data_IF_706799797106
#
_entry.id   IF_706799797106
#
_cell.length_a   1.000
_cell.length_b   1.000
_cell.length_c   1.000
_cell.angle_alpha   90.00
_cell.angle_beta   90.00
_cell.angle_gamma   90.00
#
_symmetry.space_group_name_H-M   'P 1'
#
loop_
_entity.id
_entity.type
_entity.pdbx_description
1 polymer ?
#
# COMPACT_ATOMS: atom_id res chain seq x y z
N UNK A 1 -9.53 22.53 -10.58
CA UNK A 1 -8.25 22.33 -9.31
C UNK A 1 -8.30 21.07 -9.16
N UNK A 2 -7.33 20.31 -8.45
CA UNK A 2 -6.80 19.13 -8.00
C UNK A 2 -7.29 19.34 -6.74
N UNK A 3 -7.94 18.20 -6.34
CA UNK A 3 -7.64 17.65 -5.05
C UNK A 3 -6.50 17.78 -3.76
N UNK A 4 -6.40 18.41 -3.04
CA UNK A 4 -4.53 18.24 -2.43
C UNK A 4 -4.92 17.12 -1.79
N UNK A 5 -3.52 16.51 -1.64
CA UNK A 5 -3.84 15.12 -1.09
C UNK A 5 -3.73 15.79 0.63
N UNK A 6 -4.23 15.08 1.41
CA UNK A 6 -4.55 14.68 2.97
C UNK A 6 -3.51 14.68 3.81
N UNK A 7 -2.69 14.03 3.09
CA UNK A 7 -1.50 13.43 4.35
C UNK A 7 0.02 13.63 3.69
N UNK A 8 0.68 14.95 3.41
CA UNK A 8 1.62 15.34 3.70
C UNK A 8 3.10 14.97 4.22
N UNK A 9 3.97 14.57 3.65
CA UNK A 9 5.36 14.51 4.37
C UNK A 9 5.62 15.85 5.30
N UNK A 10 5.68 15.31 6.08
CA UNK A 10 6.78 16.66 7.24
C UNK A 10 7.99 17.14 5.99
N UNK A 11 8.11 18.44 6.92
CA UNK A 11 9.82 19.04 6.20
C UNK A 11 10.60 18.16 6.74
N UNK A 12 10.92 17.74 7.42
CA UNK A 12 12.04 16.57 7.71
C UNK A 12 11.96 15.33 7.09
N UNK A 13 10.43 14.62 6.60
CA UNK A 13 10.40 13.66 5.86
C UNK A 13 10.30 13.63 4.68
N UNK A 14 10.33 15.14 4.05
CA UNK A 14 10.85 15.94 2.76
C UNK A 14 12.06 15.49 2.40
N UNK A 15 13.04 16.07 3.39
CA UNK A 15 14.37 16.05 3.29
C UNK A 15 15.00 14.86 3.10
N UNK A 16 14.43 13.75 3.74
CA UNK A 16 14.68 12.35 4.16
C UNK A 16 14.94 11.34 2.62
N UNK A 17 13.17 12.18 1.85
CA UNK A 17 12.88 11.58 0.55
C UNK A 17 13.53 12.04 -0.27
N UNK A 18 14.20 13.72 -0.46
CA UNK A 18 14.81 14.26 -1.60
C UNK A 18 16.65 13.59 -1.46
N UNK A 19 16.43 13.30 -0.22
CA UNK A 19 17.85 12.29 0.07
C UNK A 19 18.16 11.26 -0.41
N UNK A 20 16.88 10.49 -0.79
CA UNK A 20 16.91 9.27 -1.15
C UNK A 20 16.44 8.96 -2.76
N UNK A 21 15.64 9.91 -3.24
CA UNK A 21 15.48 9.90 -4.44
C UNK A 21 16.27 11.18 -5.62
N UNK A 22 16.55 12.29 -5.36
CA UNK A 22 17.03 13.18 -5.99
C UNK A 22 19.10 12.70 -6.47
N UNK A 23 19.25 13.22 -7.99
CA UNK A 23 20.30 12.68 -8.25
C UNK A 23 21.17 13.95 -7.24
N UNK A 24 22.51 13.38 -7.01
CA UNK A 24 23.68 14.02 -6.58
C UNK A 24 24.04 15.68 -7.68
N UNK A 25 24.03 16.68 -7.13
CA UNK A 25 24.49 17.07 -5.38
C UNK A 25 23.42 17.16 -4.85
N UNK A 26 22.15 16.93 -4.69
CA UNK A 26 20.90 17.54 -4.17
C UNK A 26 20.55 16.87 -3.09
N UNK A 27 20.40 15.63 -3.71
CA UNK A 27 20.48 14.26 -2.44
C UNK A 27 21.45 14.52 -1.55
N UNK A 28 23.01 14.83 -1.17
CA UNK A 28 23.66 15.19 -0.72
C UNK A 28 23.41 16.55 0.46
N UNK A 29 22.82 17.22 -0.29
CA UNK A 29 22.18 18.51 0.27
C UNK A 29 21.57 18.58 0.95
N UNK A 30 20.00 17.83 1.06
CA UNK A 30 19.25 17.50 1.27
C UNK A 30 19.35 16.39 2.51
N UNK A 31 20.54 15.55 2.67
CA UNK A 31 20.51 14.65 3.45
C UNK A 31 21.24 15.59 4.55
N UNK A 32 22.40 16.55 4.41
CA UNK A 32 23.14 17.51 5.20
C UNK A 32 22.17 18.42 6.23
N UNK A 33 20.94 18.61 5.48
CA UNK A 33 19.88 19.27 6.32
C UNK A 33 19.14 18.71 7.36
N UNK A 34 18.50 17.46 6.61
CA UNK A 34 17.79 16.38 7.46
C UNK A 34 19.23 16.01 8.71
N UNK A 35 20.28 16.04 8.31
CA UNK A 35 20.82 15.57 9.77
C UNK A 35 21.09 16.63 10.67
N UNK A 36 20.90 17.84 10.54
CA UNK A 36 20.90 19.11 11.44
C UNK A 36 19.49 19.21 11.92
N UNK A 37 18.32 18.81 11.28
CA UNK A 37 17.26 19.00 11.47
C UNK A 37 16.61 17.41 13.02
N UNK A 38 17.10 16.49 12.02
CA UNK A 38 17.00 15.04 13.02
C UNK A 38 18.15 14.53 14.11
N UNK A 39 17.63 14.21 15.18
CA UNK A 39 18.08 13.94 15.90
C UNK A 39 18.36 11.80 15.45
N UNK A 40 19.32 11.47 15.12
CA UNK A 40 19.43 10.15 14.22
C UNK A 40 19.07 8.97 15.28
N UNK A 41 19.12 9.10 16.47
CA UNK A 41 18.64 8.26 17.61
C UNK A 41 17.35 8.23 17.79
N UNK A 42 16.54 9.09 16.98
CA UNK A 42 14.92 9.74 17.61
C UNK A 42 14.52 9.70 16.41
N UNK A 43 15.12 8.93 14.97
CA UNK A 43 14.64 8.82 13.81
C UNK A 43 13.08 8.25 13.68
N UNK A 44 12.06 8.88 13.09
CA UNK A 44 10.89 8.46 13.06
C UNK A 44 10.90 7.43 12.20
N UNK A 45 9.58 5.94 12.36
CA UNK A 45 9.74 4.42 11.92
C UNK A 45 9.41 5.02 10.27
N UNK A 46 8.92 5.91 9.47
CA UNK A 46 8.75 6.66 8.06
C UNK A 46 9.93 6.54 7.75
N UNK A 47 11.20 7.52 8.18
CA UNK A 47 12.19 7.96 7.70
C UNK A 47 13.15 6.83 7.76
N UNK A 48 13.17 6.09 8.92
CA UNK A 48 13.77 4.91 9.31
C UNK A 48 13.71 4.01 7.83
N UNK A 49 12.61 3.42 7.39
CA UNK A 49 12.33 3.40 6.26
C UNK A 49 13.00 3.09 4.66
N UNK A 50 13.78 4.48 4.76
CA UNK A 50 13.58 5.14 3.93
C UNK A 50 15.32 5.43 4.05
N UNK A 51 16.21 4.96 4.75
CA UNK A 51 17.53 4.91 4.87
C UNK A 51 18.09 4.21 4.11
N UNK A 52 17.93 2.72 4.16
CA UNK A 52 18.78 2.13 3.01
C UNK A 52 18.60 2.61 1.91
N UNK A 53 17.31 3.10 1.12
CA UNK A 53 17.26 3.82 0.40
C UNK A 53 18.55 4.77 -0.01
N UNK A 54 18.54 6.08 0.59
CA UNK A 54 19.34 7.00 1.36
C UNK A 54 20.70 6.42 0.47
N UNK A 55 21.44 5.52 1.78
CA UNK A 55 22.27 5.19 2.06
C UNK A 55 23.07 4.14 0.22
N UNK A 56 21.74 3.59 -0.42
CA UNK A 56 22.32 3.31 -1.51
C UNK A 56 22.17 4.73 -2.90
N UNK A 57 21.32 5.88 -2.78
CA UNK A 57 21.24 6.82 -3.47
C UNK A 57 22.58 7.85 -3.25
N UNK A 58 23.02 7.63 -2.00
CA UNK A 58 23.98 8.42 -2.52
C UNK A 58 25.78 7.99 -2.10
N UNK A 59 25.33 6.39 -1.87
CA UNK A 59 26.94 5.73 -1.67
C UNK A 59 27.59 6.08 -0.20
N UNK A 60 28.55 5.02 0.37
CA UNK A 60 29.42 5.16 1.35
C UNK A 60 30.37 5.79 1.63
N UNK A 61 30.55 6.46 0.92
CA UNK A 61 31.62 7.88 0.69
C UNK A 61 31.04 9.07 0.98
N UNK A 62 29.83 9.18 0.85
CA UNK A 62 28.73 10.40 1.22
C UNK A 62 28.53 10.85 2.62
N UNK A 63 29.32 10.00 3.55
CA UNK A 63 28.61 9.66 4.68
C UNK A 63 29.94 9.83 5.98
N UNK A 64 30.06 10.29 7.02
CA UNK A 64 31.31 10.00 7.99
C UNK A 64 31.50 8.25 8.63
N UNK A 65 32.47 7.80 8.88
CA UNK A 65 32.53 6.45 8.85
C UNK A 65 31.35 5.74 9.69
N UNK A 66 30.79 6.48 11.00
CA UNK A 66 30.01 5.87 11.89
C UNK A 66 28.66 6.15 11.23
N UNK A 67 27.92 7.34 10.32
CA UNK A 67 26.82 7.20 9.98
C UNK A 67 27.01 6.02 8.84
N UNK A 68 27.64 6.15 8.13
CA UNK A 68 28.03 4.96 6.95
C UNK A 68 28.21 3.51 7.12
N UNK A 69 28.22 3.53 8.68
CA UNK A 69 28.41 1.64 9.64
C UNK A 69 27.04 1.42 9.97
N UNK A 70 26.20 2.60 10.41
CA UNK A 70 24.49 2.40 10.72
C UNK A 70 23.92 1.97 9.30
N UNK A 71 24.18 2.99 8.45
CA UNK A 71 23.14 2.74 7.47
C UNK A 71 23.67 1.53 6.83
N UNK A 72 24.82 1.32 7.10
CA UNK A 72 25.05 -0.02 6.15
C UNK A 72 24.65 -1.23 6.76
N UNK A 73 24.05 -1.03 7.96
CA UNK A 73 23.81 -1.97 9.42
C UNK A 73 22.22 -1.92 8.98
N UNK A 74 21.50 -1.04 8.54
CA UNK A 74 19.99 -1.09 8.32
C UNK A 74 19.92 -1.87 6.97
N UNK A 75 20.52 -1.47 5.91
CA UNK A 75 20.48 -1.89 4.34
C UNK A 75 20.60 -3.45 4.92
N UNK A 76 22.06 -4.27 5.46
CA UNK A 76 22.15 -5.35 5.37
C UNK A 76 21.18 -6.09 6.03
N UNK A 77 20.78 -5.32 7.08
CA UNK A 77 19.18 -5.84 7.84
C UNK A 77 17.86 -6.17 7.36
N UNK A 78 17.58 -4.90 6.66
CA UNK A 78 16.36 -5.17 5.65
C UNK A 78 16.90 -5.66 4.27
N UNK A 79 17.66 -6.33 4.10
CA UNK A 79 18.55 -7.67 2.99
C UNK A 79 18.23 -9.32 3.49
N UNK A 80 18.60 -8.86 4.75
CA UNK A 80 18.62 -10.39 4.97
C UNK A 80 16.99 -10.73 5.52
N UNK A 81 16.34 -9.66 6.10
CA UNK A 81 15.09 -9.96 6.07
C UNK A 81 14.15 -9.99 5.38
N UNK A 82 14.32 -9.12 3.90
CA UNK A 82 13.91 -9.63 3.23
C UNK A 82 13.83 -10.80 2.36
N UNK A 83 14.67 -11.61 2.47
CA UNK A 83 15.32 -12.89 2.16
C UNK A 83 14.64 -13.64 2.65
N UNK A 84 14.19 -13.85 3.83
CA UNK A 84 13.60 -15.01 4.85
C UNK A 84 12.23 -14.76 4.67
N UNK A 85 11.66 -13.20 4.24
CA UNK A 85 10.11 -13.33 4.18
C UNK A 85 9.86 -13.95 2.63
N UNK A 86 10.92 -13.15 1.51
CA UNK A 86 10.53 -13.87 0.33
C UNK A 86 10.82 -15.63 0.27
N UNK A 87 11.53 -15.89 0.95
CA UNK A 87 11.54 -17.41 1.08
C UNK A 87 10.19 -18.52 1.42
N UNK A 88 9.83 -17.30 2.61
CA UNK A 88 8.21 -18.33 3.23
C UNK A 88 7.22 -17.71 1.90
N UNK A 89 7.58 -16.77 1.54
CA UNK A 89 5.91 -16.49 0.78
C UNK A 89 6.19 -17.11 -0.06
N UNK A 90 7.44 -18.11 -0.89
CA UNK A 90 7.28 -18.92 -1.80
C UNK A 90 6.57 -20.47 -1.47
N UNK A 91 7.12 -20.59 -0.33
CA UNK A 91 6.59 -21.51 0.61
C UNK A 91 4.40 -21.72 0.65
N UNK A 92 4.45 -20.32 0.40
CA UNK A 92 2.56 -20.41 0.49
C UNK A 92 2.93 -20.18 -0.71
N UNK A 93 3.28 -19.29 -1.64
CA UNK A 93 3.06 -19.52 -2.87
C UNK A 93 2.68 -21.04 -3.71
N UNK A 94 4.01 -22.09 -3.44
CA UNK A 94 4.00 -23.70 -3.95
C UNK A 94 3.03 -24.18 -3.16
N UNK A 95 1.96 -24.17 -2.40
CA UNK A 95 1.08 -24.38 -1.61
C UNK A 95 0.14 -23.70 -2.36
N UNK A 96 -0.14 -22.54 -3.01
CA UNK A 96 -1.34 -21.73 -3.81
C UNK A 96 -1.21 -22.67 -5.10
N UNK A 97 -0.19 -22.78 -5.56
CA UNK A 97 0.03 -23.66 -7.27
C UNK A 97 -0.07 -24.68 -7.71
N UNK A 98 0.06 -25.56 -6.21
CA UNK A 98 -0.40 -27.07 -6.22
C UNK A 98 -1.77 -27.50 -5.85
N UNK A 99 -2.20 -26.57 -5.20
CA UNK A 99 -3.71 -26.42 -5.53
C UNK A 99 -4.36 -25.76 -6.68
N UNK A 100 -3.27 -25.28 -7.65
CA UNK A 100 -4.20 -25.01 -9.23
C UNK A 100 -4.32 -23.79 -9.29
N UNK A 101 -4.15 -22.98 -7.81
CA UNK A 101 -4.77 -21.39 -7.61
C UNK A 101 -3.29 -20.16 -8.37
N UNK A 102 -3.88 -19.50 -9.12
CA UNK A 102 -2.71 -18.54 -10.06
C UNK A 102 -2.46 -17.92 -8.82
N UNK A 103 -1.29 -16.98 -8.54
CA UNK A 103 -1.00 -15.97 -7.37
C UNK A 103 -0.51 -14.59 -8.44
N UNK A 104 -0.65 -13.84 -7.80
CA UNK A 104 0.06 -12.41 -8.12
C UNK A 104 0.68 -11.98 -6.71
N UNK A 105 1.83 -11.71 -6.92
CA UNK A 105 2.92 -10.80 -5.67
C UNK A 105 2.41 -9.18 -5.71
N UNK A 106 2.13 -8.69 -5.44
CA UNK A 106 1.86 -6.97 -5.64
C UNK A 106 3.02 -5.99 -4.29
N UNK A 107 2.35 -4.84 -4.40
CA UNK A 107 3.11 -4.01 -3.56
C UNK A 107 4.62 -3.86 -3.40
N UNK A 108 5.21 -4.23 -1.91
CA UNK A 108 6.40 -4.48 -1.20
C UNK A 108 7.25 -5.09 -2.16
N UNK A 109 7.27 -6.13 -2.20
CA UNK A 109 7.71 -7.90 -2.83
C UNK A 109 7.91 -7.37 -4.13
N UNK A 110 6.99 -7.64 -5.26
CA UNK A 110 7.13 -7.15 -6.70
C UNK A 110 7.79 -5.77 -7.06
N UNK A 111 7.20 -4.74 -6.38
CA UNK A 111 8.16 -3.40 -6.55
C UNK A 111 9.80 -3.28 -6.15
N UNK A 112 10.35 -4.07 -4.75
CA UNK A 112 11.50 -4.19 -4.63
C UNK A 112 12.51 -5.18 -5.28
N UNK A 113 11.78 -6.09 -6.36
CA UNK A 113 12.51 -6.83 -7.35
C UNK A 113 12.23 -6.46 -8.70
N UNK A 114 11.15 -5.96 -9.08
CA UNK A 114 11.13 -5.37 -10.63
C UNK A 114 11.53 -3.86 -10.74
N UNK A 115 11.33 -3.20 -9.66
CA UNK A 115 11.40 -1.84 -9.87
C UNK A 115 12.54 -0.71 -9.19
N UNK A 116 12.86 -1.36 -7.98
CA UNK A 116 14.15 -0.67 -7.44
C UNK A 116 15.18 -2.13 -7.74
N UNK A 117 15.51 -2.87 -8.19
CA UNK A 117 16.41 -4.34 -8.86
C UNK A 117 17.15 -4.33 -7.32
N UNK A 118 17.11 -4.25 -5.94
CA UNK A 118 17.59 -4.02 -4.67
C UNK A 118 16.48 -4.82 -3.52
N UNK A 119 16.71 -5.79 -3.05
CA UNK A 119 15.66 -5.87 -1.99
C UNK A 119 16.12 -5.58 -0.45
N UNK A 120 17.15 -4.98 -0.67
CA UNK A 120 18.02 -4.05 0.70
C UNK A 120 17.69 -2.89 0.39
N UNK A 121 17.04 -2.53 0.03
CA UNK A 121 17.16 -0.40 -0.01
C UNK A 121 15.02 -0.30 0.57
N UNK A 122 14.04 -1.66 0.52
CA UNK A 122 12.87 -1.41 0.45
C UNK A 122 12.51 -2.30 1.72
N UNK A 123 12.72 -2.20 3.33
CA UNK A 123 12.23 -3.09 4.23
C UNK A 123 10.75 -2.92 4.34
N UNK A 124 10.21 -4.21 4.31
CA UNK A 124 9.34 -5.33 4.02
C UNK A 124 9.04 -5.85 5.91
N UNK A 125 7.61 -5.90 5.61
CA UNK A 125 7.25 -6.88 7.00
C UNK A 125 6.25 -7.98 6.88
N UNK A 126 5.70 -7.96 5.29
CA UNK A 126 4.83 -9.07 4.79
C UNK A 126 5.06 -9.11 3.01
N UNK A 127 4.42 -10.07 2.90
CA UNK A 127 4.02 -10.04 1.11
C UNK A 127 2.93 -9.84 0.89
N UNK A 128 2.37 -9.55 0.25
CA UNK A 128 1.26 -9.05 -0.65
C UNK A 128 0.40 -10.67 -1.53
N UNK A 129 -0.07 -11.51 -1.60
CA UNK A 129 -0.18 -12.43 -2.29
C UNK A 129 -1.71 -12.39 -2.70
N UNK A 130 -1.64 -11.37 -4.46
CA UNK A 130 -3.16 -11.92 -4.53
C UNK A 130 -3.94 -12.87 -5.20
N UNK A 131 -5.03 -13.56 -5.34
CA UNK A 131 -5.40 -14.67 -5.90
C UNK A 131 -6.95 -14.24 -6.74
N UNK A 132 -7.06 -15.29 -7.19
CA UNK A 132 -8.32 -14.88 -8.07
C UNK A 132 -9.51 -14.98 -7.02
N UNK A 133 -10.32 -13.82 -7.02
CA UNK A 133 -11.57 -13.62 -6.10
C UNK A 133 -12.29 -15.39 -6.13
N UNK A 134 -12.55 -15.41 -6.92
CA UNK A 134 -12.87 -17.06 -7.18
C UNK A 134 -12.86 -18.26 -6.60
N UNK A 135 -11.31 -18.02 -6.42
CA UNK A 135 -10.73 -19.05 -5.63
C UNK A 135 -10.29 -18.48 -4.37
N UNK A 136 -10.45 -17.91 -3.43
CA UNK A 136 -10.08 -16.95 -2.36
C UNK A 136 -10.60 -18.18 -1.47
N UNK A 137 -11.85 -18.42 -1.08
CA UNK A 137 -11.94 -19.84 -0.42
C UNK A 137 -11.08 -21.07 -0.28
N UNK A 138 -10.95 -21.40 -1.47
CA UNK A 138 -9.86 -23.04 -2.04
C UNK A 138 -8.32 -22.55 -1.75
N UNK A 139 -8.18 -20.99 -1.51
CA UNK A 139 -6.78 -20.36 -1.35
C UNK A 139 -6.60 -20.60 0.37
N UNK A 140 -7.61 -20.38 0.93
CA UNK A 140 -7.76 -19.94 2.68
C UNK A 140 -7.31 -21.67 3.12
N UNK A 141 -8.49 -22.97 2.13
CA UNK A 141 -8.04 -23.95 2.46
C UNK A 141 -7.32 -24.52 2.75
N UNK A 142 -6.17 -24.36 1.80
CA UNK A 142 -4.95 -24.87 1.05
C UNK A 142 -3.99 -24.30 2.30
N UNK A 143 -3.81 -23.20 2.25
CA UNK A 143 -3.06 -22.58 3.17
C UNK A 143 -3.14 -23.10 4.53
N UNK A 144 -4.52 -22.96 5.14
CA UNK A 144 -4.56 -23.71 6.43
C UNK A 144 -4.59 -25.10 6.43
N UNK A 145 -4.71 -25.76 5.53
CA UNK A 145 -4.41 -27.41 5.45
C UNK A 145 -2.83 -27.82 5.61
N UNK A 146 -2.03 -26.68 4.57
CA UNK A 146 -0.67 -26.58 4.74
C UNK A 146 0.22 -26.01 6.12
N UNK A 147 -0.95 -25.85 6.96
CA UNK A 147 -0.08 -25.46 8.45
C UNK A 147 -0.45 -24.04 8.47
N UNK A 148 -0.54 -22.66 7.85
CA UNK A 148 -0.50 -21.52 8.04
C UNK A 148 -1.97 -20.99 8.56
N UNK A 149 -1.74 -20.46 9.36
CA UNK A 149 -2.69 -20.08 10.64
C UNK A 149 -3.49 -18.15 10.28
N UNK A 150 -4.93 -18.31 9.60
CA UNK A 150 -5.42 -17.08 9.60
C UNK A 150 -5.35 -16.19 10.55
N UNK A 151 -5.12 -15.16 10.69
CA UNK A 151 -5.42 -14.08 11.33
C UNK A 151 -7.01 -13.32 12.08
N UNK A 152 -8.14 -14.27 11.44
CA UNK A 152 -8.83 -14.19 12.10
C UNK A 152 -9.92 -15.42 12.47
N UNK A 153 -10.84 -15.73 13.25
CA UNK A 153 -10.96 -17.21 13.63
C UNK A 153 -11.98 -17.51 12.76
N UNK A 154 -12.88 -16.72 11.89
CA UNK A 154 -13.73 -17.43 10.69
C UNK A 154 -13.55 -16.13 9.51
N UNK A 155 -12.21 -17.21 8.52
CA UNK A 155 -11.89 -16.02 7.78
C UNK A 155 -13.38 -16.22 6.59
N UNK A 156 -13.90 -17.22 5.95
CA UNK A 156 -14.46 -16.84 5.21
C UNK A 156 -15.36 -16.29 5.39
N UNK A 157 -16.51 -15.64 6.63
CA UNK A 157 -16.95 -14.56 6.96
C UNK A 157 -16.25 -13.38 6.42
N UNK A 158 -14.93 -13.31 7.29
CA UNK A 158 -13.98 -11.96 7.04
C UNK A 158 -14.03 -11.51 5.44
N UNK A 159 -13.99 -12.80 3.97
CA UNK A 159 -13.91 -12.15 2.99
C UNK A 159 -15.09 -11.28 2.52
N UNK A 160 -16.16 -11.62 2.88
CA UNK A 160 -17.19 -10.97 2.50
C UNK A 160 -17.67 -8.96 2.67
N UNK A 161 -16.36 -8.73 3.47
CA UNK A 161 -16.50 -7.46 4.34
C UNK A 161 -14.65 -7.15 3.82
N UNK A 162 -14.13 -7.83 3.91
CA UNK A 162 -12.57 -7.30 3.68
C UNK A 162 -12.22 -7.42 2.09
N UNK A 163 -10.54 -7.07 2.10
CA UNK A 163 -10.34 -7.11 0.93
C UNK A 163 -8.90 -8.67 0.88
N UNK A 164 -8.20 -8.67 2.45
CA UNK A 164 -7.28 -9.19 2.38
C UNK A 164 -7.55 -10.23 3.86
N UNK A 165 -6.80 -11.08 4.23
CA UNK A 165 -6.57 -11.62 5.33
C UNK A 165 -5.08 -12.00 5.69
N UNK A 166 -4.53 -11.60 6.46
CA UNK A 166 -3.25 -12.35 6.96
C UNK A 166 -3.09 -13.22 7.61
N UNK A 167 -1.88 -14.31 7.52
CA UNK A 167 -1.22 -15.40 7.60
C UNK A 167 -0.41 -15.65 7.67
N UNK A 168 -0.18 -16.44 9.41
CA UNK A 168 1.38 -16.82 10.19
C UNK A 168 1.65 -17.66 9.36
N UNK A 169 2.89 -18.55 9.37
CA UNK A 169 3.23 -19.89 9.16
C UNK A 169 4.39 -20.11 10.37
N UNK A 170 4.25 -21.38 10.64
CA UNK A 170 5.04 -21.95 11.64
C UNK A 170 6.39 -20.84 12.14
N UNK A 171 7.41 -20.64 10.98
CA UNK A 171 8.46 -20.00 11.55
C UNK A 171 8.36 -18.63 11.52
N UNK A 172 7.24 -17.36 12.09
CA UNK A 172 7.16 -16.67 12.08
C UNK A 172 7.24 -15.46 10.86
N UNK A 173 6.81 -16.25 9.65
CA UNK A 173 6.62 -15.58 8.05
C UNK A 173 5.40 -15.18 8.20
N UNK A 174 5.06 -13.68 7.63
CA UNK A 174 3.98 -13.23 7.32
C UNK A 174 3.41 -13.50 5.96
N UNK A 175 1.78 -13.83 5.39
CA UNK A 175 1.53 -12.98 3.98
C UNK A 175 0.22 -12.38 4.27
N UNK A 176 0.25 -11.46 3.64
CA UNK A 176 -1.10 -11.02 3.25
C UNK A 176 -1.73 -11.45 1.92
N UNK A 177 -2.74 -12.69 2.00
CA UNK A 177 -3.76 -12.68 1.41
C UNK A 177 -4.98 -11.94 0.73
N UNK A 178 -4.80 -11.37 -0.42
CA UNK A 178 -5.43 -10.30 -1.30
C UNK A 178 -6.52 -11.31 -2.11
N UNK A 179 -7.69 -10.58 -2.30
CA UNK A 179 -8.66 -11.36 -3.81
C UNK A 179 -9.25 -9.65 -4.21
N UNK A 180 -8.94 -8.64 -3.44
CA UNK A 180 -9.00 -7.05 -4.42
C UNK A 180 -7.50 -6.84 -3.63
N UNK A 181 -6.65 -6.03 -4.81
CA UNK A 181 -5.97 -5.66 -4.80
C UNK A 181 -5.92 -4.42 -4.03
N UNK A 182 -6.67 -3.58 -3.97
CA UNK A 182 -7.30 -2.50 -2.81
C UNK A 182 -8.05 -2.48 -2.45
N UNK A 183 -7.99 -1.57 -1.24
CA UNK A 183 -9.35 -1.43 -0.19
C UNK A 183 -10.33 -1.12 -0.97
N UNK A 184 -10.51 -0.53 -1.72
CA UNK A 184 -11.62 -0.26 -2.80
C UNK A 184 -11.90 -1.07 -3.76
N UNK A 185 -13.12 -2.02 -3.51
CA UNK A 185 -13.27 -2.99 -4.40
C UNK A 185 -13.67 -3.14 -5.98
N UNK A 186 -12.61 -3.22 -6.60
CA UNK A 186 -12.86 -3.10 -7.81
C UNK A 186 -12.52 -4.49 -8.77
N UNK A 187 -13.04 -4.90 -10.02
CA UNK A 187 -12.60 -6.06 -10.68
C UNK A 187 -11.26 -6.04 -10.86
N UNK A 188 -10.36 -7.27 -10.56
CA UNK A 188 -8.90 -7.27 -10.92
C UNK A 188 -8.79 -7.76 -12.54
N UNK A 189 -9.53 -8.11 -13.03
CA UNK A 189 -9.49 -8.96 -14.51
C UNK A 189 -8.46 -8.12 -15.39
N UNK A 190 -8.58 -6.98 -15.58
CA UNK A 190 -7.40 -6.29 -16.33
C UNK A 190 -6.29 -6.39 -16.19
N UNK A 191 -5.99 -6.30 -14.52
CA UNK A 191 -5.06 -6.23 -13.77
C UNK A 191 -4.23 -8.02 -13.92
N UNK A 192 -4.80 -8.48 -13.48
CA UNK A 192 -4.56 -10.48 -14.12
C UNK A 192 -3.99 -10.21 -15.65
N UNK A 193 -4.77 -9.98 -16.31
CA UNK A 193 -4.83 -9.93 -17.91
C UNK A 193 -3.44 -9.29 -18.52
N UNK A 194 -2.78 -7.75 -17.84
CA UNK A 194 -1.85 -7.57 -18.24
C UNK A 194 -0.57 -7.80 -17.61
N UNK A 195 -0.33 -8.19 -16.36
CA UNK A 195 0.02 -8.87 -15.29
C UNK A 195 1.69 -9.21 -15.86
N UNK A 196 2.63 -8.95 -15.10
CA UNK A 196 3.88 -9.37 -16.10
C UNK A 196 4.43 -11.07 -15.20
N UNK A 197 5.83 -11.73 -15.40
CA UNK A 197 6.19 -12.69 -14.77
C UNK A 197 6.83 -12.27 -13.51
N UNK A 198 7.16 -13.37 -12.96
CA UNK A 198 7.66 -12.55 -11.38
C UNK A 198 8.61 -13.62 -10.59
N UNK A 199 9.50 -13.87 -10.57
CA UNK A 199 9.96 -15.20 -9.88
C UNK A 199 10.02 -14.40 -8.18
N UNK A 200 10.07 -15.16 -6.98
CA UNK A 200 9.68 -14.58 -5.71
C UNK A 200 10.18 -16.23 -5.25
N UNK A 201 11.61 -15.89 -4.87
CA UNK A 201 12.24 -16.89 -3.35
C UNK A 201 12.32 -18.62 -4.46
N UNK A 202 13.06 -18.42 -5.76
CA UNK A 202 13.00 -19.34 -6.65
C UNK A 202 11.61 -20.09 -6.96
N UNK A 203 10.37 -19.50 -6.88
CA UNK A 203 9.18 -20.30 -7.04
C UNK A 203 8.67 -18.91 -8.20
N UNK A 204 7.72 -19.45 -9.37
CA UNK A 204 7.05 -18.92 -10.46
C UNK A 204 5.93 -18.00 -10.11
N UNK A 205 5.84 -16.75 -9.69
CA UNK A 205 4.27 -16.20 -9.92
C UNK A 205 4.45 -14.99 -10.92
N UNK A 206 3.11 -13.98 -10.58
CA UNK A 206 3.31 -12.82 -11.34
C UNK A 206 3.16 -11.45 -10.37
N UNK A 207 3.48 -10.46 -11.39
CA UNK A 207 3.26 -9.16 -10.80
C UNK A 207 2.84 -7.94 -11.70
N UNK A 208 1.95 -6.94 -10.87
CA UNK A 208 0.77 -6.54 -11.57
C UNK A 208 2.31 -5.64 -13.11
N UNK A 209 1.61 -5.24 -13.92
CA UNK A 209 2.79 -4.34 -14.70
C UNK A 209 3.25 -2.68 -14.49
N UNK A 210 3.67 -2.20 -14.98
CA UNK A 210 4.73 -1.06 -14.48
C UNK A 210 3.25 0.18 -13.75
N UNK A 211 2.85 0.25 -15.04
CA UNK A 211 1.49 1.02 -14.90
C UNK A 211 0.32 0.98 -13.90
N UNK A 212 0.09 -0.32 -13.44
CA UNK A 212 -0.79 -0.57 -12.68
C UNK A 212 0.00 -0.52 -11.00
N UNK A 213 1.16 -1.12 -11.03
CA UNK A 213 2.37 -0.86 -9.89
C UNK A 213 2.52 0.87 -9.70
N UNK A 214 2.02 1.60 -10.27
CA UNK A 214 2.12 3.11 -10.03
C UNK A 214 0.34 3.37 -9.63
N UNK A 215 -0.24 2.75 -10.21
CA UNK A 215 -1.82 3.33 -9.57
C UNK A 215 -1.90 2.84 -8.30
N UNK A 216 -1.56 1.75 -7.83
CA UNK A 216 -1.70 0.75 -6.33
C UNK A 216 -0.72 1.52 -5.95
N UNK A 217 0.29 2.14 -6.25
CA UNK A 217 1.36 2.73 -5.13
C UNK A 217 0.67 3.96 -4.77
N UNK A 218 0.01 5.09 -5.83
CA UNK A 218 -0.38 6.21 -5.46
C UNK A 218 -1.73 6.04 -4.86
N UNK A 219 -2.74 5.30 -5.13
CA UNK A 219 -4.21 5.00 -4.23
C UNK A 219 -3.76 4.54 -3.28
N UNK A 220 -3.24 3.76 -2.90
CA UNK A 220 -2.82 3.24 -1.40
C UNK A 220 -2.02 4.27 -0.59
N UNK A 221 -1.13 5.31 -0.68
CA UNK A 221 -0.36 6.04 -0.32
C UNK A 221 -1.14 7.23 0.27
N UNK A 222 -2.15 7.48 -0.64
CA UNK A 222 -3.16 8.98 -0.46
C UNK A 222 -4.02 8.60 0.56
N UNK A 223 -4.84 7.77 1.75
CA UNK A 223 -5.38 8.17 2.79
C UNK A 223 -4.54 8.28 3.85
N UNK A 224 -5.10 8.78 4.83
CA UNK A 224 -4.69 9.48 5.59
C UNK A 224 -4.42 8.76 6.67
N UNK A 225 -3.16 8.65 7.64
CA UNK A 225 -2.88 7.54 8.30
C UNK A 225 -1.98 8.43 9.96
N UNK A 226 -2.26 8.26 10.64
CA UNK A 226 -1.61 8.47 11.89
C UNK A 226 -0.02 8.75 11.85
N UNK A 227 0.69 7.41 11.52
CA UNK A 227 1.81 7.40 10.55
C UNK A 227 1.53 7.74 8.95
N UNK A 228 2.07 8.59 8.53
CA UNK A 228 1.45 8.80 7.19
C UNK A 228 2.87 7.27 6.84
N UNK A 229 2.43 6.89 5.75
CA UNK A 229 2.77 6.20 4.82
C UNK A 229 3.49 6.73 3.30
N UNK A 230 4.67 8.10 3.81
CA UNK A 230 4.94 8.49 2.79
C UNK A 230 6.24 7.80 1.28
N UNK A 231 6.36 6.62 2.28
CA UNK A 231 7.64 5.85 1.32
C UNK A 231 6.45 5.62 0.15
N UNK A 232 5.01 5.55 -0.23
CA UNK A 232 4.49 5.60 -1.47
C UNK A 232 5.53 6.49 -2.47
N UNK A 233 5.69 7.47 -2.01
CA UNK A 233 6.17 8.82 -2.95
C UNK A 233 7.77 7.90 -3.66
N UNK A 234 8.38 7.14 -2.95
CA UNK A 234 9.48 6.62 -3.13
C UNK A 234 9.16 5.32 -4.23
N UNK A 235 8.34 4.31 -3.65
CA UNK A 235 7.51 3.60 -4.44
C UNK A 235 7.50 3.72 -6.33
N UNK A 236 6.39 5.56 -5.90
CA UNK A 236 6.53 5.35 -7.40
C UNK A 236 7.19 6.19 -8.03
N UNK A 237 7.82 7.22 -7.38
CA UNK A 237 8.91 7.72 -8.20
C UNK A 237 9.98 6.49 -8.66
N UNK A 238 10.63 5.60 -7.93
CA UNK A 238 11.26 4.41 -8.70
C UNK A 238 10.40 3.95 -9.55
N UNK A 239 9.33 3.25 -9.62
CA UNK A 239 8.54 2.61 -11.13
C UNK A 239 8.60 3.78 -11.64
N UNK A 240 8.42 5.03 -11.82
CA UNK A 240 8.13 6.16 -12.88
C UNK A 240 9.64 5.97 -13.66
N UNK A 241 10.58 6.19 -13.28
CA UNK A 241 11.89 6.12 -13.45
C UNK A 241 12.64 4.68 -13.91
N UNK A 242 11.94 3.60 -13.13
CA UNK A 242 12.58 2.29 -13.82
C UNK A 242 11.72 1.67 -14.85
N UNK A 243 10.81 1.97 -15.06
CA UNK A 243 9.82 1.93 -16.34
C UNK A 243 10.38 2.97 -17.23
N UNK A 244 10.84 3.86 -17.31
CA UNK A 244 11.04 5.22 -18.25
C UNK A 244 10.03 5.28 -19.19
N UNK A 245 10.65 5.05 -20.27
CA UNK A 245 9.66 5.43 -21.82
C UNK A 245 8.20 4.37 -21.74
N UNK A 246 8.88 3.18 -21.22
CA UNK A 246 7.90 1.99 -21.23
C UNK A 246 6.50 1.74 -20.35
N UNK A 247 6.57 2.95 -19.51
CA UNK A 247 5.36 2.86 -18.44
C UNK A 247 4.06 3.92 -19.94
N UNK A 248 2.64 2.53 -19.64
CA UNK A 248 1.69 3.04 -20.49
C UNK A 248 0.84 3.41 -19.76
N UNK A 249 1.04 5.23 -19.97
CA UNK A 249 0.33 6.25 -18.89
C UNK A 249 -1.44 6.04 -19.56
N UNK A 250 -1.50 5.25 -20.87
CA UNK A 250 -2.98 4.84 -21.01
C UNK A 250 -3.60 4.24 -20.43
N UNK A 251 -2.78 2.76 -20.28
CA UNK A 251 -3.31 1.76 -19.59
C UNK A 251 -3.45 2.48 -18.06
N UNK A 252 -2.76 3.26 -17.43
CA UNK A 252 -2.88 4.35 -16.01
C UNK A 252 -4.23 4.56 -16.33
N UNK A 253 -4.29 5.79 -17.06
CA UNK A 253 -5.47 6.25 -17.09
C UNK A 253 -6.89 5.94 -17.23
N UNK A 254 -7.05 4.76 -17.67
CA UNK A 254 -8.39 3.56 -18.46
C UNK A 254 -8.30 2.97 -16.93
N UNK A 255 -7.48 2.88 -16.33
CA UNK A 255 -7.63 1.76 -15.24
C UNK A 255 -7.94 2.47 -14.23
N UNK A 256 -7.55 4.16 -13.67
CA UNK A 256 -8.16 5.01 -13.05
C UNK A 256 -9.40 5.07 -13.04
N UNK A 257 -10.17 5.47 -14.20
CA UNK A 257 -11.35 5.97 -14.71
C UNK A 257 -12.42 4.08 -14.18
N UNK A 258 -11.55 3.09 -14.44
CA UNK A 258 -12.38 2.12 -14.74
C UNK A 258 -12.95 1.76 -12.87
N UNK A 259 -11.79 2.06 -12.02
CA UNK A 259 -11.89 1.99 -10.76
C UNK A 259 -12.40 3.17 -9.98
N UNK A 260 -12.32 3.80 -10.72
CA UNK A 260 -13.37 4.92 -9.96
C UNK A 260 -11.85 5.45 -8.91
N UNK A 261 -10.86 5.83 -9.49
CA UNK A 261 -9.66 6.51 -8.75
C UNK A 261 -9.11 7.35 -9.39
N UNK A 262 -9.91 8.21 -10.15
CA UNK A 262 -9.00 9.73 -11.21
C UNK A 262 -8.65 10.86 -10.62
N UNK A 263 -9.46 10.97 -9.02
CA UNK A 263 -9.31 12.09 -8.40
C UNK A 263 -7.70 11.40 -7.80
N UNK A 264 -7.75 10.46 -6.89
CA UNK A 264 -6.36 9.89 -6.28
C UNK A 264 -5.15 10.28 -7.11
N UNK A 265 -5.47 9.48 -7.98
CA UNK A 265 -4.19 9.38 -9.15
C UNK A 265 -3.87 10.45 -9.66
N UNK A 266 -4.50 11.56 -10.11
CA UNK A 266 -4.58 12.73 -10.40
C UNK A 266 -4.15 13.98 -8.98
N UNK A 267 -4.21 13.46 -7.67
CA UNK A 267 -3.82 14.24 -7.04
C UNK A 267 -2.10 13.79 -6.81
N UNK A 268 -2.23 12.51 -6.72
CA UNK A 268 -0.62 11.63 -6.19
C UNK A 268 -0.01 12.01 -7.33
N UNK A 269 -0.30 11.81 -8.77
CA UNK A 269 0.57 12.07 -9.47
C UNK A 269 0.94 13.82 -10.05
N UNK A 270 -0.17 14.33 -9.71
CA UNK A 270 0.39 15.73 -9.85
C UNK A 270 1.75 16.25 -8.71
N UNK A 271 1.32 15.69 -7.47
CA UNK A 271 2.20 16.24 -6.06
C UNK A 271 3.60 15.21 -6.74
N UNK A 272 3.70 14.40 -7.14
CA UNK A 272 4.91 13.79 -7.62
C UNK A 272 5.86 14.54 -8.78
N UNK A 273 4.84 14.85 -9.73
CA UNK A 273 5.55 15.73 -10.96
C UNK A 273 5.71 17.01 -10.07
N UNK A 274 5.17 18.00 -9.22
CA UNK A 274 5.25 19.45 -8.72
C UNK A 274 6.57 19.36 -7.61
N UNK A 275 6.76 18.24 -6.71
CA UNK A 275 7.58 17.94 -5.61
C UNK A 275 8.72 17.70 -5.73
N UNK A 276 8.75 16.35 -6.99
CA UNK A 276 9.62 15.55 -7.12
C UNK A 276 9.75 15.66 -8.52
N UNK A 277 9.78 16.60 -9.44
CA UNK A 277 10.24 16.54 -10.62
C UNK A 277 9.85 15.06 -11.66
N UNK A 278 9.19 14.43 -11.03
CA UNK A 278 8.82 13.41 -11.17
C UNK A 278 7.68 13.05 -12.81
N UNK A 279 8.49 12.12 -14.23
CA UNK A 279 8.54 12.44 -15.36
C UNK A 279 7.18 12.08 -15.62
N UNK A 280 6.02 12.57 -15.18
CA UNK A 280 4.71 12.20 -15.55
C UNK A 280 4.22 13.51 -16.50
N UNK A 281 3.67 12.78 -17.55
CA UNK A 281 3.25 13.76 -18.86
C UNK A 281 1.68 14.61 -18.42
N UNK A 282 2.06 16.03 -18.67
CA UNK A 282 1.23 17.06 -19.09
C UNK A 282 0.24 16.84 -19.61
N UNK A 283 0.14 15.75 -20.60
CA UNK A 283 -1.38 15.42 -20.77
C UNK A 283 -2.08 14.37 -19.93
N UNK A 284 -1.30 13.73 -19.54
CA UNK A 284 -1.79 12.08 -18.86
C UNK A 284 -2.30 13.39 -17.30
N UNK A 285 -2.05 14.39 -16.99
CA UNK A 285 -2.52 14.76 -15.41
C UNK A 285 -3.53 15.63 -16.03
N UNK A 286 -3.26 16.38 -17.08
CA UNK A 286 -5.23 16.99 -17.82
C UNK A 286 -5.91 15.67 -18.39
N UNK A 287 -6.27 14.97 -18.45
CA UNK A 287 -6.86 13.96 -18.58
C UNK A 287 -7.36 13.23 -17.60
N UNK A 288 -6.81 13.02 -16.40
CA UNK A 288 -7.39 12.62 -15.58
C UNK A 288 -7.97 13.76 -14.14
N UNK A 289 -7.26 14.53 -14.67
CA UNK A 289 -8.40 15.94 -14.29
C UNK A 289 -9.31 16.27 -14.74
N UNK A 290 -9.45 16.48 -16.35
CA UNK A 290 -11.05 16.40 -16.70
C UNK A 290 -11.88 15.49 -16.69
N UNK A 291 -11.39 13.79 -16.37
CA UNK A 291 -12.12 12.97 -16.46
C UNK A 291 -13.04 12.79 -15.20
N UNK A 292 -14.31 12.58 -15.90
CA UNK A 292 -15.96 12.50 -15.39
C UNK A 292 -16.06 11.59 -13.63
N UNK A 293 -15.65 12.27 -12.87
CA UNK A 293 -15.26 12.05 -11.20
C UNK A 293 -16.50 12.24 -10.79
N UNK A 294 -17.44 11.18 -10.23
CA UNK A 294 -18.19 11.03 -9.65
C UNK A 294 -18.18 11.82 -8.30
N UNK A 295 -19.75 12.35 -7.60
CA UNK A 295 -19.55 12.98 -6.32
C UNK A 295 -19.32 12.25 -5.53
N UNK A 296 -19.70 10.57 -5.69
CA UNK A 296 -18.64 9.74 -4.58
C UNK A 296 -17.52 9.25 -4.48
N UNK A 297 -17.25 9.73 -5.63
CA UNK A 297 -15.54 9.32 -5.75
C UNK A 297 -14.99 10.50 -4.95
N UNK A 298 -15.16 12.13 -5.35
CA UNK A 298 -14.48 12.98 -4.75
C UNK A 298 -14.88 13.18 -3.48
N UNK A 299 -15.99 12.25 -2.59
CA UNK A 299 -16.54 12.49 -1.51
C UNK A 299 -15.62 11.33 -0.57
N UNK A 300 -15.44 10.42 -1.49
CA UNK A 300 -14.55 9.55 -0.87
C UNK A 300 -13.14 9.22 -0.88
N UNK A 301 -12.59 10.15 -1.57
CA UNK A 301 -11.45 10.78 -1.60
C UNK A 301 -10.98 11.95 -0.25
N UNK A 302 -12.13 13.07 -0.17
CA UNK A 302 -12.07 13.96 0.67
C UNK A 302 -12.03 13.21 2.38
N UNK A 303 -12.84 12.07 2.57
CA UNK A 303 -13.28 11.52 3.32
C UNK A 303 -11.57 10.50 4.13
N UNK A 304 -11.09 9.66 2.63
CA UNK A 304 -9.65 8.51 3.07
C UNK A 304 -8.96 9.82 3.24
N UNK A 305 -8.77 11.31 3.19
CA UNK A 305 -7.31 11.87 3.20
C UNK A 305 -7.90 12.97 4.72
N UNK A 306 -8.89 12.79 5.19
CA UNK A 306 -8.92 13.20 6.61
C UNK A 306 -8.50 11.91 8.37
N UNK A 307 -8.37 12.80 9.13
CA UNK A 307 -8.16 12.17 10.28
C UNK A 307 -9.21 11.54 10.67
N UNK A 308 -8.74 10.07 11.35
CA UNK A 308 -9.75 9.16 11.95
C UNK A 308 -10.98 9.70 12.45
N UNK A 309 -12.46 9.43 12.19
CA UNK A 309 -14.09 10.21 12.46
C UNK A 309 -14.97 9.33 12.33
N UNK A 310 -16.04 9.27 13.21
CA UNK A 310 -17.24 7.72 13.25
C UNK A 310 -17.80 8.16 11.75
N UNK A 311 -18.10 9.18 11.30
CA UNK A 311 -18.79 9.97 9.92
C UNK A 311 -17.71 9.59 8.89
N UNK A 312 -16.22 10.02 8.70
CA UNK A 312 -15.03 8.99 7.97
C UNK A 312 -14.91 7.59 8.10
N UNK A 313 -15.36 6.61 9.07
CA UNK A 313 -15.26 5.17 9.08
C UNK A 313 -16.59 4.92 8.65
N UNK A 314 -17.70 5.80 9.13
CA UNK A 314 -18.98 5.06 8.54
C UNK A 314 -18.79 5.47 6.61
N UNK A 315 -18.48 6.22 6.23
CA UNK A 315 -18.67 6.99 4.62
C UNK A 315 -17.58 5.73 4.32
N UNK A 316 -16.57 5.51 4.20
CA UNK A 316 -15.79 4.59 3.99
C UNK A 316 -16.19 2.97 3.74
N UNK A 317 -17.09 2.55 4.99
CA UNK A 317 -17.48 1.55 4.71
C UNK A 317 -19.09 1.34 4.27
N UNK A 318 -19.79 2.69 3.71
CA UNK A 318 -20.59 2.83 2.65
C UNK A 318 -20.20 2.31 1.56
N UNK A 319 -19.16 3.20 1.31
CA UNK A 319 -18.27 3.41 -0.02
C UNK A 319 -18.36 2.34 -0.50
N UNK A 320 -17.47 1.26 0.11
CA UNK A 320 -16.71 -0.31 0.60
C UNK A 320 -18.13 -0.97 -0.25
N UNK A 321 -19.34 -0.77 1.10
CA UNK A 321 -20.43 -1.98 0.42
C UNK A 321 -20.93 -1.41 -0.57
N UNK A 322 -21.08 -0.07 -1.02
CA UNK A 322 -21.64 0.44 -2.48
C UNK A 322 -20.25 -0.27 -3.51
N UNK A 323 -19.53 -0.56 -3.29
CA UNK A 323 -18.83 -0.99 -4.88
C UNK A 323 -18.69 -2.68 -4.55
N UNK A 324 -18.43 -3.12 -3.20
CA UNK A 324 -19.22 -4.79 -3.43
C UNK A 324 -20.60 -5.27 -4.15
N UNK A 325 -21.36 -4.26 -3.89
CA UNK A 325 -22.77 -4.18 -4.54
C UNK A 325 -22.74 -4.14 -6.09
N UNK A 326 -22.12 -3.20 -6.48
CA UNK A 326 -21.69 -3.05 -8.06
C UNK A 326 -21.15 -4.19 -8.66
N UNK A 327 -20.32 -5.02 -7.53
CA UNK A 327 -19.58 -6.51 -8.19
C UNK A 327 -20.30 -7.89 -8.29
N UNK A 328 -19.96 -8.22 -9.86
CA UNK A 328 -20.30 -9.37 -9.97
C UNK A 328 -19.32 -10.08 -9.45
N UNK A 329 -19.26 -10.85 -8.52
CA UNK A 329 -17.91 -11.53 -7.71
C UNK A 329 -18.76 -13.16 -7.53
N UNK A 330 -19.64 -13.75 -7.92
CA UNK A 330 -20.20 -14.54 -7.32
C UNK A 330 -20.47 -15.18 -6.11
N UNK A 331 -19.78 -14.01 -5.11
CA UNK A 331 -19.86 -13.86 -3.68
C UNK A 331 -20.88 -13.59 -3.20
N UNK A 332 -21.63 -14.58 -2.06
CA UNK A 332 -22.53 -13.77 -1.07
C UNK A 332 -22.65 -12.52 -0.63
N UNK A 333 -23.63 -11.73 -1.21
CA UNK A 333 -23.60 -10.07 -0.75
C UNK A 333 -24.17 -10.29 0.35
N UNK A 334 -23.46 -9.49 1.24
CA UNK A 334 -24.22 -8.96 2.43
C UNK A 334 -25.97 -8.72 2.28
N UNK A 335 -26.74 -9.24 3.28
CA UNK A 335 -28.02 -9.09 3.29
C UNK A 335 -28.38 -7.26 2.84
N UNK A 336 -27.74 -6.23 3.63
CA UNK A 336 -27.71 -5.04 3.63
C UNK A 336 -26.56 -4.24 4.33
N UNK A 337 -26.28 -2.73 4.20
CA UNK A 337 -25.62 -2.13 5.03
C UNK A 337 -25.41 -2.21 6.40
N UNK A 338 -26.40 -2.43 7.15
CA UNK A 338 -26.41 -2.83 8.21
C UNK A 338 -25.92 -4.34 8.66
N UNK A 339 -26.58 -5.03 7.82
CA UNK A 339 -25.38 -6.81 7.87
C UNK A 339 -24.00 -6.66 7.27
N UNK A 340 -23.19 -5.82 6.62
CA UNK A 340 -22.01 -5.43 6.03
C UNK A 340 -21.38 -4.76 7.31
N UNK A 341 -22.19 -3.61 7.79
CA UNK A 341 -21.22 -2.82 8.92
C UNK A 341 -21.33 -3.15 9.97
N UNK A 342 -22.16 -4.98 10.28
CA UNK A 342 -21.88 -5.36 11.74
C UNK A 342 -20.77 -6.84 11.63
N UNK A 343 -20.61 -6.65 10.05
CA UNK A 343 -19.45 -8.19 10.04
C UNK A 343 -18.26 -7.33 9.96
N UNK A 344 -18.32 -6.59 9.36
CA UNK A 344 -16.85 -5.13 9.09
C UNK A 344 -16.16 -4.68 9.98
N UNK A 345 -17.54 -4.14 11.51
CA UNK A 345 -16.38 -3.71 12.86
C UNK A 345 -16.37 -5.39 13.56
N UNK A 346 -16.89 -6.42 13.09
CA UNK A 346 -17.04 -7.69 14.19
C UNK A 346 -17.31 -7.63 15.60
N UNK A 347 -18.84 -7.24 15.26
CA UNK A 347 -20.22 -6.91 16.12
C UNK A 347 -21.12 -8.32 15.94
N UNK A 348 -20.97 -9.00 16.98
CA UNK A 348 -21.93 -10.18 17.31
C UNK A 348 -23.16 -9.65 16.83
N UNK A 349 -23.82 -8.31 16.94
CA UNK A 349 -24.89 -7.88 16.64
C UNK A 349 -25.60 -6.36 16.03
N UNK A 350 -26.24 -6.17 15.12
CA UNK A 350 -26.26 -4.73 14.38
C UNK A 350 -27.28 -4.07 15.48
N UNK A 351 -27.71 -4.00 16.73
CA UNK A 351 -27.82 -3.06 17.64
C UNK A 351 -26.43 -2.75 18.63
N UNK A 352 -25.52 -3.07 18.50
CA UNK A 352 -23.95 -2.45 18.49
C UNK A 352 -23.09 -1.44 17.96
N UNK A 353 -24.26 -1.45 16.95
CA UNK A 353 -23.54 -0.47 16.06
C UNK A 353 -23.61 0.82 16.45
N UNK A 354 -24.65 1.38 17.45
CA UNK A 354 -24.54 2.95 17.57
C UNK A 354 -23.54 3.06 18.94
N UNK A 355 -23.68 1.93 19.77
CA UNK A 355 -22.19 2.11 21.24
C UNK A 355 -21.06 2.27 20.36
N UNK A 356 -20.73 1.42 19.54
CA UNK A 356 -19.65 0.94 18.70
C UNK A 356 -19.03 2.53 18.07
N UNK A 357 -19.91 3.18 17.60
CA UNK A 357 -19.86 4.62 16.93
C UNK A 357 -19.78 5.76 18.01
N UNK A 358 -20.14 5.50 18.96
CA UNK A 358 -19.74 6.42 20.29
C UNK A 358 -18.76 5.73 21.17
N UNK A 359 -18.70 4.95 21.68
CA UNK A 359 -16.93 4.04 21.73
C UNK A 359 -15.96 4.68 20.72
N UNK A 360 -15.90 4.85 19.51
CA UNK A 360 -14.81 5.49 18.64
C UNK A 360 -14.63 6.67 19.08
N UNK A 361 -16.13 7.92 19.65
CA UNK A 361 -15.71 8.87 20.29
C UNK A 361 -15.05 9.25 21.26
N UNK A 362 -15.01 8.34 22.34
CA UNK A 362 -14.90 8.50 23.24
C UNK A 362 -13.33 8.20 23.44
N UNK A 363 -13.11 6.93 23.27
CA UNK A 363 -11.05 6.64 22.80
C UNK A 363 -10.50 7.96 22.36
N UNK A 364 -11.11 8.50 21.32
CA UNK A 364 -10.43 9.84 20.87
C UNK A 364 -10.32 11.08 21.78
N UNK A 365 -11.17 11.07 22.72
CA UNK A 365 -11.00 12.11 23.81
C UNK A 365 -10.25 11.86 24.51
N UNK A 366 -9.94 10.21 24.99
CA UNK A 366 -8.53 9.96 25.76
C UNK A 366 -7.50 10.07 25.48
N UNK A 367 -7.44 10.50 23.76
CA UNK A 367 -6.39 10.22 22.87
C UNK A 367 -5.99 11.31 22.67
N UNK A 368 -6.83 12.36 22.64
CA UNK A 368 -6.68 14.59 22.28
C UNK A 368 -6.14 14.98 23.26
N UNK A 369 -6.28 14.30 24.94
CA UNK A 369 -6.49 14.84 26.36
C UNK A 369 -4.85 14.44 26.59
N UNK A 370 -4.17 13.05 25.95
CA UNK A 370 -2.84 12.87 26.12
C UNK A 370 -1.69 13.60 25.79
N UNK A 371 -2.21 14.26 24.60
CA UNK A 371 -1.21 14.93 23.66
C UNK A 371 -1.16 16.48 24.11
N UNK A 372 -2.11 16.84 24.99
CA UNK A 372 -2.59 17.74 25.21
C UNK A 372 -1.64 18.75 26.57
N UNK A 373 -1.06 17.37 27.00
CA UNK A 373 -0.20 17.08 28.75
C UNK A 373 0.38 17.78 27.88
N UNK A 374 1.20 18.92 29.34
CA UNK A 374 3.00 19.72 29.00
C UNK A 374 4.12 19.06 29.13
#
# INVERSE_FOLDING_TARGET
VSEPLGNRPSPEQLLVLHAALDPAPAAAGAWRNWRQAVDFDAVDHGSTRLLPLVYRNLGPDAFDPEVAGRLKGLYRRSWSHNQLIFKRAADAIAVLEAAGIETLVTKGASLAILSYGDVGVRPMDDVDVLVPIERTAAAIEALSAAGWSPDHDDPLAWTQVHHSLGFAGADAGNIDLHWFSLWQPASDDELWRASVPLELGGVASRAPCPADQLLLACVHGTPWSPLPPFRWIADAVTVIRSAGEQLDWDRLVAEAERRRLTVAAAAALGYLHDEFGAAVPRPVLSRLRAAPASRHERAAFRAAGRPDSPLRTLRMAWDRYRRLCDLDTGAPRPAGFVDFARRFWGLESAWRLPLHAVRALSRRRARGDARSAP
#
